data_IF_838878533180
#
_entry.id   IF_838878533180
#
_cell.length_a   1.000
_cell.length_b   1.000
_cell.length_c   1.000
_cell.angle_alpha   90.00
_cell.angle_beta   90.00
_cell.angle_gamma   90.00
#
_symmetry.space_group_name_H-M   'P 1'
#
loop_
_entity.id
_entity.type
_entity.pdbx_description
1 polymer ?
#
# COMPACT_ATOMS: atom_id res chain seq x y z
N UNK A 1 -0.10 82.02 -13.55
CA UNK A 1 -1.69 81.52 -13.14
C UNK A 1 -1.79 80.17 -13.75
N UNK A 2 -3.02 79.38 -12.73
CA UNK A 2 -3.62 78.40 -13.17
C UNK A 2 -2.78 76.91 -12.44
N UNK A 3 -3.23 76.65 -11.24
CA UNK A 3 -3.15 75.23 -10.67
C UNK A 3 -4.52 75.21 -10.24
N UNK A 4 -5.24 74.04 -11.07
CA UNK A 4 -6.66 73.41 -10.35
C UNK A 4 -6.21 72.13 -9.84
N UNK A 5 -6.28 70.90 -8.64
CA UNK A 5 -7.64 70.90 -7.85
C UNK A 5 -8.48 70.10 -8.77
N UNK A 6 -9.31 68.94 -8.49
CA UNK A 6 -9.11 68.33 -7.34
C UNK A 6 -8.95 66.50 -8.13
N UNK A 7 -9.54 65.42 -7.62
CA UNK A 7 -9.96 64.89 -6.43
C UNK A 7 -9.10 63.18 -5.85
N UNK A 8 -9.08 63.33 -4.91
CA UNK A 8 -9.16 61.81 -4.43
C UNK A 8 -8.95 60.54 -4.48
N UNK A 9 -9.06 59.38 -4.23
CA UNK A 9 -9.48 58.46 -3.14
C UNK A 9 -8.75 57.08 -2.78
N UNK A 10 -9.32 56.91 -1.50
CA UNK A 10 -9.08 55.37 -1.16
C UNK A 10 -7.84 54.87 -1.08
N UNK A 11 -6.80 54.59 -0.55
CA UNK A 11 -5.99 53.41 -0.12
C UNK A 11 -6.87 52.36 0.20
N UNK A 12 -6.96 51.21 -0.71
CA UNK A 12 -7.42 49.70 -0.18
C UNK A 12 -6.68 48.96 0.23
N UNK A 13 -6.26 48.70 1.56
CA UNK A 13 -5.26 47.21 1.97
C UNK A 13 -5.84 45.81 1.50
N UNK A 14 -5.29 45.42 0.49
CA UNK A 14 -6.14 44.01 0.27
C UNK A 14 -4.33 43.22 0.52
N UNK A 15 -4.68 42.47 1.81
CA UNK A 15 -4.47 41.20 2.58
C UNK A 15 -4.40 40.15 1.58
N UNK A 16 -3.35 39.67 0.27
CA UNK A 16 -3.43 38.73 -0.32
C UNK A 16 -3.27 37.54 0.76
N UNK A 17 -3.83 36.89 1.47
CA UNK A 17 -3.28 35.30 2.30
C UNK A 17 -2.76 34.08 1.02
N UNK A 18 -2.02 34.49 0.60
CA UNK A 18 -1.18 33.48 -0.49
C UNK A 18 -0.81 31.61 0.68
N UNK A 19 -2.26 30.82 0.45
CA UNK A 19 -2.14 29.93 1.06
C UNK A 19 -0.74 29.15 -0.10
N UNK A 20 0.62 28.65 0.75
CA UNK A 20 1.26 27.83 0.57
C UNK A 20 1.23 26.41 0.82
N UNK A 21 0.29 25.80 -0.04
CA UNK A 21 0.26 24.48 -0.18
C UNK A 21 1.33 23.97 -0.20
N UNK A 22 1.53 23.24 0.96
CA UNK A 22 3.29 22.38 0.76
C UNK A 22 2.74 20.94 0.77
N UNK A 23 2.66 20.94 -0.44
CA UNK A 23 2.34 19.42 -1.42
C UNK A 23 3.80 18.36 -0.51
N UNK A 24 3.44 17.00 -0.29
CA UNK A 24 5.01 16.38 -0.03
C UNK A 24 5.56 15.89 -1.23
N UNK A 25 6.62 15.47 -1.07
CA UNK A 25 7.55 14.29 -2.48
C UNK A 25 7.06 13.33 -1.96
N UNK A 26 5.62 13.16 -3.43
CA UNK A 26 4.78 11.99 -2.97
C UNK A 26 5.68 10.70 -3.19
N UNK A 27 6.32 9.68 -2.69
CA UNK A 27 7.45 8.24 -2.51
C UNK A 27 6.26 7.07 -3.47
N UNK A 28 6.33 7.28 -4.12
CA UNK A 28 6.33 5.97 -5.44
C UNK A 28 6.11 4.34 -4.79
N UNK A 29 7.04 3.84 -3.94
CA UNK A 29 6.39 2.77 -3.48
C UNK A 29 5.58 2.67 -2.02
N UNK A 30 5.21 3.91 -1.59
CA UNK A 30 4.32 4.50 -0.62
C UNK A 30 2.71 4.59 -0.93
N UNK A 31 1.92 3.36 -0.66
CA UNK A 31 0.47 3.25 -0.86
C UNK A 31 -0.66 3.53 0.67
N UNK A 32 -1.65 3.40 0.30
CA UNK A 32 -2.66 3.06 1.65
C UNK A 32 -4.07 2.59 0.58
N UNK A 33 -4.74 1.52 1.70
CA UNK A 33 -5.47 0.85 1.44
C UNK A 33 -6.95 2.18 2.11
N UNK A 34 -7.61 2.22 0.95
CA UNK A 34 -9.28 2.76 1.16
C UNK A 34 -10.34 2.15 1.02
N UNK A 35 -10.29 1.44 2.59
CA UNK A 35 -11.66 0.78 2.76
C UNK A 35 -12.72 1.18 2.80
N UNK A 36 -13.89 0.61 2.63
CA UNK A 36 -15.37 1.37 2.45
C UNK A 36 -15.94 0.67 3.22
N UNK A 37 -15.88 0.21 4.11
CA UNK A 37 -16.84 -1.05 5.25
C UNK A 37 -17.24 -0.39 6.60
N UNK A 38 -17.82 1.22 5.61
CA UNK A 38 -18.26 2.55 7.24
C UNK A 38 -19.55 3.21 6.65
N UNK A 39 -19.89 3.73 7.29
CA UNK A 39 -21.37 5.12 6.88
C UNK A 39 -20.83 5.92 7.59
N UNK A 40 -19.66 5.92 7.70
CA UNK A 40 -19.28 7.71 8.33
C UNK A 40 -17.97 8.52 8.02
N UNK A 41 -17.60 7.84 6.51
CA UNK A 41 -16.20 8.41 5.79
C UNK A 41 -16.44 9.69 5.68
N UNK A 42 -15.49 10.63 5.49
CA UNK A 42 -15.33 12.07 4.97
C UNK A 42 -15.32 12.01 3.45
N UNK A 43 -16.17 12.80 3.01
CA UNK A 43 -16.35 13.22 1.73
C UNK A 43 -14.75 13.87 0.48
N UNK A 44 -15.02 12.14 -0.96
CA UNK A 44 -14.21 11.92 -1.57
C UNK A 44 -13.16 13.32 -1.96
N UNK A 45 -14.01 14.45 -2.00
CA UNK A 45 -12.36 15.78 -2.35
C UNK A 45 -11.85 15.59 -0.99
N UNK A 46 -12.40 15.85 0.21
CA UNK A 46 -11.16 15.70 1.69
C UNK A 46 -10.51 14.86 1.51
N UNK A 47 -11.13 13.73 1.64
CA UNK A 47 -9.73 12.56 1.21
C UNK A 47 -9.16 12.32 0.19
N UNK A 48 -9.36 12.71 -1.27
CA UNK A 48 -8.45 13.43 -1.88
C UNK A 48 -7.49 14.67 -1.52
N UNK A 49 -7.60 15.36 -0.84
CA UNK A 49 -7.03 16.66 -0.79
C UNK A 49 -5.83 16.20 0.98
N UNK A 50 -6.08 15.60 1.64
CA UNK A 50 -5.62 14.94 2.77
C UNK A 50 -4.52 13.85 2.05
N UNK A 51 -4.72 13.31 1.18
CA UNK A 51 -3.58 12.37 0.55
C UNK A 51 -2.36 13.38 -0.34
N UNK A 52 -3.34 13.89 -0.93
CA UNK A 52 -1.91 14.88 -1.80
C UNK A 52 -1.37 15.87 -0.45
N UNK A 53 -1.64 15.87 0.54
CA UNK A 53 -1.14 16.82 2.05
C UNK A 53 0.03 15.56 1.71
N UNK A 54 0.24 14.24 2.03
CA UNK A 54 1.05 13.38 2.28
C UNK A 54 2.58 12.95 1.26
N UNK A 55 3.29 12.00 1.60
CA UNK A 55 3.93 11.38 0.91
C UNK A 55 3.42 10.05 0.03
N UNK A 56 2.08 9.74 0.44
CA UNK A 56 1.67 8.58 -0.47
C UNK A 56 1.41 8.86 -1.73
N UNK A 57 1.78 7.68 -2.51
CA UNK A 57 1.73 8.05 -4.29
C UNK A 57 0.80 7.05 -4.81
N UNK A 58 0.47 6.07 -4.00
CA UNK A 58 -0.51 4.90 -4.46
C UNK A 58 -1.69 4.85 -3.59
N UNK A 59 -3.00 4.26 -4.03
CA UNK A 59 -4.12 4.51 -3.11
C UNK A 59 -4.93 2.84 -3.79
N UNK A 60 -4.96 2.09 -3.00
CA UNK A 60 -5.49 0.83 -3.28
C UNK A 60 -7.03 0.73 -3.01
N UNK A 61 -7.83 0.79 -3.81
CA UNK A 61 -9.34 0.18 -3.78
C UNK A 61 -9.42 -1.12 -3.42
N UNK A 62 -10.28 -1.53 -2.67
CA UNK A 62 -11.01 -2.83 -3.18
C UNK A 62 -12.41 -2.89 -3.94
N UNK A 63 -12.84 -1.60 -4.48
CA UNK A 63 -13.90 -1.85 -5.56
C UNK A 63 -13.83 -0.65 -6.35
N UNK A 64 -14.37 -0.15 -7.72
CA UNK A 64 -14.53 0.94 -8.59
C UNK A 64 -14.92 1.94 -7.51
N UNK A 65 -14.45 3.15 -6.83
CA UNK A 65 -14.71 4.13 -6.58
C UNK A 65 -14.46 5.51 -7.50
N UNK A 66 -15.66 5.96 -8.22
CA UNK A 66 -15.34 6.33 -8.89
C UNK A 66 -15.69 8.20 -8.40
N UNK A 67 -16.26 8.35 -7.30
CA UNK A 67 -16.17 9.99 -6.87
C UNK A 67 -14.79 10.45 -5.83
N UNK A 68 -14.20 9.31 -5.67
CA UNK A 68 -13.08 8.91 -5.28
C UNK A 68 -11.95 9.30 -6.41
N UNK A 69 -11.81 8.61 -7.17
CA UNK A 69 -11.08 8.79 -8.84
C UNK A 69 -11.00 10.43 -9.38
N UNK A 70 -12.74 10.70 -9.20
CA UNK A 70 -12.63 11.90 -9.73
C UNK A 70 -11.86 13.33 -9.07
N UNK A 71 -12.25 12.68 -8.11
CA UNK A 71 -11.41 14.04 -6.45
C UNK A 71 -10.00 13.90 -6.92
N UNK A 72 -9.34 12.62 -7.44
CA UNK A 72 -7.71 12.47 -7.69
C UNK A 72 -7.39 12.77 -8.74
N UNK A 73 -8.44 13.50 -9.66
CA UNK A 73 -7.72 13.80 -10.78
C UNK A 73 -7.12 14.64 -10.75
N UNK A 74 -6.01 14.85 -12.03
CA UNK A 74 -4.91 15.52 -12.11
C UNK A 74 -3.78 15.67 -11.01
N UNK A 75 -3.64 14.61 -9.27
CA UNK A 75 -2.72 14.42 -8.94
C UNK A 75 -1.46 13.34 -9.42
N UNK A 76 -0.60 13.28 -8.34
CA UNK A 76 0.33 12.12 -9.25
C UNK A 76 0.34 10.91 -8.23
N UNK A 77 -1.22 10.67 -7.73
CA UNK A 77 -0.98 9.16 -7.36
C UNK A 77 -2.01 8.21 -8.40
N UNK A 78 -1.71 7.26 -8.25
CA UNK A 78 -2.10 6.04 -8.93
C UNK A 78 -2.87 5.33 -8.33
N UNK A 79 -4.01 4.25 -8.67
CA UNK A 79 -4.44 3.55 -8.28
C UNK A 79 -4.17 2.32 -8.67
N UNK A 80 -4.36 0.87 -7.46
CA UNK A 80 -4.64 -0.33 -7.72
C UNK A 80 -5.99 -0.70 -7.31
N UNK A 81 -6.51 -1.00 -8.44
CA UNK A 81 -8.35 -1.35 -8.46
C UNK A 81 -8.42 -2.58 -7.92
N UNK A 82 -9.63 -2.74 -7.38
CA UNK A 82 -9.57 -3.93 -6.87
C UNK A 82 -11.09 -4.26 -7.39
N UNK A 83 -10.80 -5.57 -8.07
CA UNK A 83 -12.21 -6.56 -8.86
C UNK A 83 -12.85 -7.27 -7.23
N UNK A 84 -14.24 -6.72 -6.77
CA UNK A 84 -14.56 -7.77 -5.78
C UNK A 84 -14.51 -9.13 -6.01
N UNK A 85 -14.49 -10.29 -5.11
CA UNK A 85 -14.85 -11.80 -5.23
C UNK A 85 -15.85 -12.10 -5.67
N UNK A 86 -17.18 -11.34 -5.70
CA UNK A 86 -18.46 -11.42 -6.38
C UNK A 86 -18.60 -11.48 -7.81
N UNK A 87 -17.19 -10.75 -8.49
CA UNK A 87 -17.35 -10.11 -9.99
C UNK A 87 -17.03 -11.19 -10.31
N UNK A 88 -15.92 -11.99 -10.28
CA UNK A 88 -15.07 -12.93 -10.28
C UNK A 88 -15.81 -14.01 -11.25
N UNK A 89 -16.68 -14.44 -11.24
CA UNK A 89 -17.37 -15.93 -11.82
C UNK A 89 -17.69 -15.14 -12.99
N UNK A 90 -18.42 -13.95 -12.56
CA UNK A 90 -19.31 -13.26 -14.09
C UNK A 90 -17.98 -12.79 -15.02
N UNK A 91 -17.02 -12.26 -14.72
CA UNK A 91 -15.93 -11.56 -15.55
C UNK A 91 -14.93 -13.19 -16.18
N UNK A 92 -14.83 -14.25 -15.10
CA UNK A 92 -14.13 -15.58 -15.90
C UNK A 92 -15.32 -16.16 -17.20
N UNK A 93 -16.66 -16.40 -16.53
CA UNK A 93 -17.35 -17.09 -17.50
C UNK A 93 -17.82 -16.33 -18.55
N UNK A 94 -17.45 -14.60 -18.72
CA UNK A 94 -17.87 -14.27 -20.14
C UNK A 94 -17.00 -12.83 -20.67
N UNK A 95 -16.01 -12.58 -21.71
CA UNK A 95 -15.34 -11.91 -21.86
C UNK A 95 -16.18 -10.42 -22.24
N UNK A 96 -17.57 -10.61 -22.60
CA UNK A 96 -18.18 -9.48 -23.04
C UNK A 96 -18.57 -9.39 -21.40
N UNK A 97 -18.77 -9.76 -20.47
CA UNK A 97 -18.73 -8.73 -19.12
C UNK A 97 -18.27 -8.42 -18.73
N UNK A 98 -16.49 -8.84 -18.86
CA UNK A 98 -15.06 -8.40 -18.65
C UNK A 98 -15.01 -7.19 -19.44
N UNK A 99 -15.26 -6.76 -20.43
CA UNK A 99 -15.17 -5.99 -21.42
C UNK A 99 -16.40 -4.94 -21.32
N UNK A 100 -17.08 -5.17 -20.76
CA UNK A 100 -18.19 -4.40 -20.08
C UNK A 100 -17.88 -3.40 -18.40
N UNK A 101 -17.16 -4.70 -17.62
CA UNK A 101 -16.88 -3.94 -16.58
C UNK A 101 -15.19 -3.07 -16.79
N UNK A 102 -14.83 -3.37 -18.04
CA UNK A 102 -12.94 -2.74 -17.84
C UNK A 102 -13.54 -1.08 -18.79
N UNK A 103 -14.67 -1.22 -19.34
CA UNK A 103 -15.08 0.09 -19.95
C UNK A 103 -15.81 0.97 -18.75
N UNK A 104 -16.73 0.08 -17.84
CA UNK A 104 -17.57 1.36 -16.68
C UNK A 104 -16.27 1.65 -15.90
N UNK A 105 -15.54 0.67 -14.94
CA UNK A 105 -14.89 0.43 -14.46
C UNK A 105 -13.12 1.15 -14.09
N UNK A 106 -12.69 0.97 -15.31
CA UNK A 106 -10.97 1.25 -15.32
C UNK A 106 -11.05 2.97 -15.38
N UNK A 107 -10.72 3.82 -14.64
CA UNK A 107 -11.03 5.32 -14.61
C UNK A 107 -9.69 5.82 -15.71
N UNK A 108 -10.12 6.78 -16.86
CA UNK A 108 -9.37 7.12 -17.52
C UNK A 108 -8.43 8.75 -17.13
N UNK A 109 -9.10 9.22 -16.10
CA UNK A 109 -8.65 10.60 -15.40
C UNK A 109 -7.71 10.38 -14.44
N UNK A 110 -7.23 9.28 -14.01
CA UNK A 110 -6.18 8.85 -12.95
C UNK A 110 -5.24 7.78 -13.55
N UNK A 111 -3.87 7.80 -13.15
CA UNK A 111 -3.17 6.15 -13.71
C UNK A 111 -3.76 5.01 -13.28
N UNK A 112 -3.72 4.10 -13.82
CA UNK A 112 -4.00 2.66 -12.80
C UNK A 112 -2.71 1.89 -12.90
N UNK A 113 -1.92 1.75 -11.77
CA UNK A 113 -1.00 0.81 -12.16
C UNK A 113 -1.64 -0.81 -11.98
N UNK A 114 -2.27 -1.43 -11.60
CA UNK A 114 -3.01 -2.41 -11.57
C UNK A 114 -4.25 -2.96 -11.58
N UNK A 115 -4.81 -3.95 -11.56
CA UNK A 115 -6.68 -4.42 -11.60
C UNK A 115 -6.00 -5.72 -10.92
N UNK A 116 -6.41 -5.55 -9.35
CA UNK A 116 -6.59 -6.67 -8.53
C UNK A 116 -7.59 -7.99 -8.68
N UNK A 117 -7.27 -9.02 -9.47
CA UNK A 117 -8.56 -9.90 -9.47
C UNK A 117 -9.12 -10.43 -8.17
N UNK A 118 -10.06 -9.88 -7.46
CA UNK A 118 -10.24 -10.43 -6.07
C UNK A 118 -9.35 -10.28 -5.09
N UNK A 119 -9.69 -10.25 -3.74
CA UNK A 119 -8.88 -10.08 -2.37
C UNK A 119 -8.90 -11.22 -1.67
N UNK A 120 -7.64 -11.83 -1.19
CA UNK A 120 -7.56 -13.24 -0.56
C UNK A 120 -8.41 -14.38 -1.33
N UNK A 121 -8.38 -14.62 -2.47
CA UNK A 121 -9.73 -15.20 -3.05
C UNK A 121 -9.58 -16.86 -2.46
N UNK A 122 -8.12 -17.29 -3.24
CA UNK A 122 -7.45 -18.68 -2.32
C UNK A 122 -7.88 -18.74 -1.23
N UNK A 123 -8.41 -18.25 0.08
CA UNK A 123 -8.25 -17.95 1.32
C UNK A 123 -9.66 -18.12 1.71
N UNK A 124 -10.27 -17.76 0.53
CA UNK A 124 -12.02 -16.83 0.98
C UNK A 124 -13.17 -17.86 1.65
N UNK A 125 -12.86 -18.89 2.06
CA UNK A 125 -13.44 -20.43 2.33
C UNK A 125 -13.97 -20.52 1.18
N UNK A 126 -14.19 -20.23 -0.23
CA UNK A 126 -15.20 -20.70 -1.21
C UNK A 126 -14.33 -21.39 -2.34
N UNK A 127 -14.48 -22.88 -2.42
CA UNK A 127 -13.45 -23.22 -3.19
C UNK A 127 -14.46 -23.28 -4.68
N UNK A 128 -15.49 -22.73 -4.94
CA UNK A 128 -15.87 -22.45 -6.37
C UNK A 128 -15.10 -20.93 -7.09
N UNK A 129 -14.70 -20.39 -6.20
CA UNK A 129 -13.71 -19.22 -7.16
C UNK A 129 -12.16 -19.38 -7.38
N UNK A 130 -11.76 -20.41 -6.39
CA UNK A 130 -10.42 -20.56 -7.06
C UNK A 130 -10.07 -20.84 -8.37
N UNK A 131 -11.20 -21.79 -9.15
CA UNK A 131 -11.24 -22.25 -10.96
C UNK A 131 -11.12 -20.62 -11.53
N UNK A 132 -12.16 -19.79 -11.40
CA UNK A 132 -12.69 -18.76 -11.82
C UNK A 132 -11.54 -17.57 -12.05
N UNK A 133 -9.95 -17.75 -11.43
CA UNK A 133 -9.35 -16.75 -10.98
C UNK A 133 -9.01 -15.89 -12.18
N UNK A 134 -8.18 -17.16 -12.78
CA UNK A 134 -6.85 -17.11 -14.20
C UNK A 134 -7.79 -16.70 -15.31
N UNK A 135 -9.67 -17.54 -15.41
CA UNK A 135 -10.21 -17.20 -16.60
C UNK A 135 -10.73 -15.55 -16.54
N UNK A 136 -10.89 -15.06 -15.40
CA UNK A 136 -11.21 -13.45 -14.95
C UNK A 136 -10.02 -12.62 -15.52
N UNK A 137 -8.76 -13.01 -14.67
CA UNK A 137 -7.30 -12.37 -15.18
C UNK A 137 -7.51 -12.21 -16.10
N UNK A 138 -7.01 -13.50 -17.17
CA UNK A 138 -7.25 -13.63 -18.61
C UNK A 138 -8.22 -12.79 -19.79
N UNK A 139 -10.00 -12.53 -19.25
CA UNK A 139 -10.91 -11.83 -20.04
C UNK A 139 -10.59 -10.32 -19.51
N UNK A 140 -9.90 -9.87 -18.14
CA UNK A 140 -9.75 -8.60 -18.13
C UNK A 140 -8.52 -7.92 -18.65
N UNK A 141 -7.17 -9.01 -18.80
CA UNK A 141 -6.20 -8.53 -19.71
C UNK A 141 -6.83 -8.20 -21.55
N UNK A 142 -7.29 -9.32 -22.00
CA UNK A 142 -8.04 -8.74 -23.51
C UNK A 142 -9.10 -8.06 -23.21
N UNK A 143 -9.42 -7.36 -21.78
CA UNK A 143 -10.48 -5.79 -22.21
C UNK A 143 -9.73 -4.59 -22.29
N UNK A 144 -8.52 -4.44 -22.03
CA UNK A 144 -7.58 -3.24 -21.42
C UNK A 144 -7.68 -2.56 -22.92
N UNK A 145 -7.34 -1.50 -23.16
CA UNK A 145 -6.99 -0.65 -24.34
C UNK A 145 -5.85 -1.00 -25.07
N UNK A 146 -5.64 -0.71 -26.15
CA UNK A 146 -4.29 -1.18 -26.76
C UNK A 146 -3.14 -0.71 -26.18
N UNK A 147 -1.96 -0.75 -26.06
CA UNK A 147 -1.03 0.19 -25.54
C UNK A 147 -1.08 0.75 -23.81
N UNK A 148 -2.11 -0.38 -23.36
CA UNK A 148 -2.16 0.07 -21.49
C UNK A 148 -1.03 -0.67 -21.24
N UNK A 149 -0.44 0.62 -20.13
CA UNK A 149 0.33 -0.11 -19.02
C UNK A 149 -0.22 -0.86 -17.83
N UNK A 150 -1.28 -0.92 -17.38
CA UNK A 150 -1.64 -1.49 -16.25
C UNK A 150 -1.72 -2.78 -16.45
N UNK A 151 -1.60 -3.30 -15.14
CA UNK A 151 -1.04 -4.99 -14.98
C UNK A 151 -2.28 -6.07 -14.20
N UNK A 152 -2.26 -6.90 -14.63
CA UNK A 152 -3.51 -7.81 -14.38
C UNK A 152 -3.07 -8.76 -12.73
N UNK A 153 -3.31 -9.24 -12.02
CA UNK A 153 -3.08 -9.44 -10.97
C UNK A 153 -3.88 -10.21 -9.71
N UNK A 154 -3.65 -10.74 -8.79
CA UNK A 154 -4.55 -11.42 -7.96
C UNK A 154 -3.86 -11.07 -6.33
N UNK A 155 -4.48 -10.61 -5.56
CA UNK A 155 -4.47 -10.21 -4.38
C UNK A 155 -4.20 -11.58 -3.02
N UNK A 156 -3.00 -12.31 -2.34
CA UNK A 156 -3.33 -13.44 -1.45
C UNK A 156 -2.68 -13.10 -0.43
N UNK A 157 -3.18 -13.90 0.82
CA UNK A 157 -3.16 -14.13 2.30
C UNK A 157 -1.44 -15.08 2.29
N UNK A 158 -1.15 -14.71 3.04
CA UNK A 158 0.16 -15.41 3.75
C UNK A 158 -0.48 -16.93 3.63
N UNK A 159 -1.54 -17.17 3.82
CA UNK A 159 -1.55 -18.72 3.94
C UNK A 159 -1.51 -19.44 2.49
N UNK A 160 -1.76 -18.49 1.70
CA UNK A 160 -0.59 -19.46 0.75
C UNK A 160 0.70 -20.13 0.29
N UNK A 161 1.26 -19.64 1.43
CA UNK A 161 2.74 -20.47 2.05
C UNK A 161 2.61 -21.65 3.12
N UNK A 162 2.58 -22.77 2.94
CA UNK A 162 2.71 -24.13 3.61
C UNK A 162 4.12 -23.97 4.71
N UNK A 163 4.91 -23.35 4.22
CA UNK A 163 6.33 -22.97 4.88
C UNK A 163 6.95 -21.44 4.95
N UNK A 164 7.53 -20.94 5.72
CA UNK A 164 7.87 -19.51 5.84
C UNK A 164 8.81 -19.39 7.15
N UNK A 165 9.15 -19.70 7.64
CA UNK A 165 9.90 -19.68 9.08
C UNK A 165 10.44 -21.07 9.34
N UNK A 166 12.30 -20.91 8.68
CA UNK A 166 12.97 -19.41 8.33
C UNK A 166 12.36 -19.61 6.71
N UNK A 167 12.84 -17.78 6.39
CA UNK A 167 12.54 -17.99 5.06
C UNK A 167 13.21 -18.69 3.54
N UNK A 168 14.67 -18.66 4.11
CA UNK A 168 14.96 -19.59 3.31
C UNK A 168 13.92 -21.43 2.80
N UNK A 169 13.11 -21.95 3.70
CA UNK A 169 11.86 -22.89 4.10
C UNK A 169 10.47 -22.15 3.08
N UNK A 170 10.42 -20.85 2.51
CA UNK A 170 9.46 -20.46 2.04
C UNK A 170 9.13 -21.19 0.81
N UNK A 171 7.71 -21.80 0.86
CA UNK A 171 6.91 -22.75 -0.43
C UNK A 171 5.82 -22.39 -0.07
N UNK A 172 5.01 -22.72 -1.25
CA UNK A 172 3.48 -22.38 -1.31
C UNK A 172 2.72 -24.24 -1.21
N UNK A 173 1.36 -24.10 -0.90
CA UNK A 173 0.81 -25.11 -0.61
C UNK A 173 0.51 -26.03 -2.00
N UNK A 174 0.64 -27.45 -1.63
CA UNK A 174 0.97 -28.17 -3.29
C UNK A 174 -0.26 -28.48 -4.03
N UNK A 175 -1.48 -28.42 -2.41
CA UNK A 175 -2.94 -28.38 -3.02
C UNK A 175 -3.17 -27.28 -3.78
N UNK A 176 -2.74 -25.93 -3.60
CA UNK A 176 -3.12 -25.11 -3.69
C UNK A 176 -2.53 -24.72 -5.68
N UNK A 177 -1.50 -25.94 -6.23
CA UNK A 177 -0.56 -25.56 -7.16
C UNK A 177 -1.77 -25.74 -8.60
N UNK A 178 -2.30 -26.40 -8.72
CA UNK A 178 -3.17 -26.80 -9.40
C UNK A 178 -3.86 -25.44 -10.15
N UNK A 179 -3.95 -24.31 -9.58
CA UNK A 179 -4.60 -22.94 -9.50
C UNK A 179 -3.67 -22.07 -9.50
N UNK A 180 -2.42 -21.53 -8.40
CA UNK A 180 -1.75 -20.94 -8.61
C UNK A 180 -0.43 -21.30 -9.06
N UNK A 181 0.07 -22.51 -9.46
CA UNK A 181 0.90 -22.26 -10.60
C UNK A 181 0.82 -21.72 -12.14
N UNK A 182 -0.39 -21.79 -12.38
CA UNK A 182 -1.11 -21.09 -14.04
C UNK A 182 -1.11 -19.56 -13.86
N UNK A 183 -1.36 -19.20 -12.62
CA UNK A 183 -1.59 -17.92 -12.14
C UNK A 183 -0.17 -16.86 -12.23
N UNK A 184 0.81 -17.67 -11.64
CA UNK A 184 1.85 -17.23 -11.52
C UNK A 184 2.78 -17.03 -12.96
N UNK A 185 2.51 -18.10 -13.98
CA UNK A 185 2.90 -18.38 -15.09
C UNK A 185 2.29 -17.23 -15.81
N UNK A 186 1.16 -16.74 -15.94
CA UNK A 186 0.50 -15.44 -16.15
C UNK A 186 0.72 -14.33 -15.68
N UNK A 187 1.22 -14.06 -14.32
CA UNK A 187 1.49 -13.10 -14.08
C UNK A 187 3.41 -13.04 -14.14
N UNK A 188 3.93 -13.79 -14.66
CA UNK A 188 5.35 -13.97 -15.47
C UNK A 188 5.04 -13.36 -16.89
N UNK A 189 4.32 -13.90 -18.02
CA UNK A 189 4.41 -13.83 -19.47
C UNK A 189 3.70 -12.04 -19.68
N UNK A 190 3.14 -11.78 -18.61
CA UNK A 190 2.36 -10.01 -18.77
C UNK A 190 3.26 -9.18 -17.79
N UNK A 191 4.66 -9.95 -17.32
CA UNK A 191 5.55 -8.65 -15.99
C UNK A 191 4.53 -8.27 -15.18
N UNK A 192 3.70 -9.02 -14.31
CA UNK A 192 2.90 -8.64 -13.96
C UNK A 192 3.10 -8.85 -11.94
N UNK A 193 3.03 -8.43 -11.21
CA UNK A 193 4.09 -8.85 -9.69
C UNK A 193 2.99 -9.51 -8.93
N UNK A 194 3.17 -9.80 -8.05
CA UNK A 194 2.92 -11.16 -7.00
C UNK A 194 2.15 -10.50 -6.18
N UNK A 195 0.84 -10.15 -5.32
CA UNK A 195 0.27 -9.03 -4.88
C UNK A 195 -0.18 -10.16 -3.45
N UNK A 196 0.55 -9.94 -2.26
CA UNK A 196 0.66 -10.03 -1.21
C UNK A 196 0.07 -9.34 0.51
N UNK A 197 -0.43 -10.15 1.52
CA UNK A 197 -0.61 -9.73 2.16
C UNK A 197 -0.18 -9.60 3.96
N UNK A 198 1.25 -9.39 4.28
CA UNK A 198 2.10 -10.19 5.06
C UNK A 198 1.53 -8.46 6.20
N UNK A 199 1.17 -9.46 7.29
CA UNK A 199 0.85 -8.41 8.84
C UNK A 199 1.86 -9.20 9.95
N UNK A 200 2.68 -8.79 9.98
CA UNK A 200 3.42 -9.16 11.42
C UNK A 200 2.38 -8.84 12.50
N UNK A 201 1.50 -8.36 12.61
CA UNK A 201 0.60 -8.03 13.81
C UNK A 201 -0.18 -9.55 14.26
N UNK A 202 -0.23 -10.15 12.96
CA UNK A 202 -0.82 -11.86 13.22
C UNK A 202 0.23 -12.44 13.81
N UNK A 203 1.38 -12.50 13.34
CA UNK A 203 2.68 -13.55 14.05
C UNK A 203 2.75 -13.10 15.01
N UNK A 204 2.89 -11.95 15.87
CA UNK A 204 3.20 -11.66 17.33
C UNK A 204 1.74 -12.10 17.92
N UNK A 205 0.37 -11.82 17.41
CA UNK A 205 -0.80 -12.18 18.00
C UNK A 205 -0.63 -14.17 18.32
N UNK A 206 -0.07 -14.42 17.52
CA UNK A 206 -0.20 -16.12 17.70
C UNK A 206 1.48 -16.36 18.68
N UNK A 207 2.24 -15.32 18.56
CA UNK A 207 3.67 -15.66 19.64
C UNK A 207 3.62 -14.02 20.40
N UNK A 208 3.43 -14.09 21.56
CA UNK A 208 3.15 -13.10 21.96
C UNK A 208 4.83 -12.80 22.96
N UNK A 209 5.77 -13.12 22.70
CA UNK A 209 6.48 -13.30 23.16
C UNK A 209 7.32 -11.78 23.04
N UNK A 210 8.12 -10.96 24.09
CA UNK A 210 8.98 -9.69 23.86
C UNK A 210 9.49 -9.53 22.71
N UNK A 211 10.79 -10.51 22.51
CA UNK A 211 11.51 -10.41 21.32
C UNK A 211 10.40 -10.86 20.24
N UNK A 212 10.00 -11.74 20.21
CA UNK A 212 8.65 -11.29 18.94
C UNK A 212 8.11 -9.97 18.62
N UNK A 213 7.42 -9.32 19.28
CA UNK A 213 7.09 -8.00 19.52
C UNK A 213 8.58 -6.77 18.59
N UNK A 214 9.09 -6.95 19.38
CA UNK A 214 10.38 -6.05 18.97
C UNK A 214 10.54 -6.23 17.70
N UNK A 215 11.12 -7.83 16.90
CA UNK A 215 11.11 -8.71 15.86
C UNK A 215 10.10 -7.85 14.68
N UNK A 216 8.43 -7.73 15.12
CA UNK A 216 7.42 -7.51 14.32
C UNK A 216 7.58 -6.11 14.46
N UNK A 217 7.80 -5.22 15.23
CA UNK A 217 7.80 -3.81 15.41
C UNK A 217 9.28 -3.16 14.68
N UNK A 218 10.03 -3.98 14.25
CA UNK A 218 11.17 -3.46 13.60
C UNK A 218 11.77 -2.49 14.65
N UNK A 219 11.72 -3.14 16.06
CA UNK A 219 12.49 -2.69 16.78
C UNK A 219 13.59 -3.33 17.00
N UNK A 220 15.11 -2.31 18.12
CA UNK A 220 16.09 -3.83 18.50
C UNK A 220 15.94 -4.64 18.77
N UNK A 221 16.82 -5.58 18.39
CA UNK A 221 16.39 -6.98 18.89
C UNK A 221 17.74 -8.20 17.99
N UNK A 222 17.80 -8.97 18.87
CA UNK A 222 19.08 -9.84 18.29
C UNK A 222 19.21 -10.27 16.70
N UNK A 223 17.70 -10.40 15.91
CA UNK A 223 17.90 -10.79 15.03
C UNK A 223 17.45 -12.43 15.08
N UNK A 224 17.12 -13.14 13.36
CA UNK A 224 16.84 -14.24 13.32
C UNK A 224 18.30 -15.05 12.24
N UNK A 225 18.64 -15.57 12.32
CA UNK A 225 20.07 -16.01 11.80
C UNK A 225 19.43 -17.15 10.80
N UNK A 226 18.72 -17.36 9.53
CA UNK A 226 18.31 -18.13 8.66
C UNK A 226 19.58 -18.97 8.86
N UNK A 227 19.64 -20.18 9.19
CA UNK A 227 20.49 -21.40 9.28
C UNK A 227 21.18 -21.94 7.89
N UNK A 228 20.10 -21.84 6.65
CA UNK A 228 20.30 -22.28 5.38
C UNK A 228 20.71 -21.34 4.33
N UNK A 229 20.04 -20.13 4.32
CA UNK A 229 20.64 -19.34 3.76
C UNK A 229 21.80 -18.42 3.79
N UNK A 230 21.89 -18.49 5.41
CA UNK A 230 23.09 -17.81 5.98
C UNK A 230 22.43 -16.38 6.55
N UNK A 231 21.67 -16.06 5.76
CA UNK A 231 20.87 -14.74 5.80
C UNK A 231 20.36 -14.08 7.49
N UNK A 232 20.74 -13.00 7.82
CA UNK A 232 20.42 -12.69 9.14
C UNK A 232 18.53 -11.38 8.74
N UNK A 233 17.86 -11.78 9.80
CA UNK A 233 16.99 -10.94 9.58
C UNK A 233 16.52 -10.19 10.90
N UNK A 234 16.38 -8.79 10.87
CA UNK A 234 15.86 -7.78 11.80
C UNK A 234 14.78 -7.68 12.15
N UNK A 235 13.91 -7.40 11.37
CA UNK A 235 12.73 -7.50 11.57
C UNK A 235 11.31 -8.87 10.65
N UNK A 236 10.58 -9.08 10.90
CA UNK A 236 9.49 -9.98 10.49
C UNK A 236 8.92 -9.65 9.17
N UNK A 237 8.78 -8.32 8.32
CA UNK A 237 8.20 -7.65 7.32
C UNK A 237 8.93 -8.66 5.84
N UNK A 238 10.58 -7.93 6.55
CA UNK A 238 11.49 -8.72 5.35
C UNK A 238 11.57 -10.43 5.60
N UNK A 239 11.34 -11.33 6.35
CA UNK A 239 11.29 -12.42 6.56
C UNK A 239 10.29 -12.51 5.92
N UNK A 240 9.06 -11.98 6.04
CA UNK A 240 7.49 -12.88 5.49
C UNK A 240 7.49 -12.71 4.19
N UNK A 241 8.63 -11.34 3.70
CA UNK A 241 8.44 -10.73 2.13
C UNK A 241 9.68 -11.76 1.88
N UNK A 242 10.52 -12.29 2.08
CA UNK A 242 12.05 -13.43 1.55
C UNK A 242 11.51 -14.90 1.62
N UNK A 243 10.41 -15.12 2.01
CA UNK A 243 9.72 -16.30 2.44
C UNK A 243 9.02 -16.59 1.07
N UNK A 244 7.98 -15.35 0.71
CA UNK A 244 7.57 -15.38 -0.46
C UNK A 244 8.78 -15.15 -1.99
N UNK A 245 9.41 -14.17 -1.75
CA UNK A 245 10.45 -14.98 -2.72
C UNK A 245 11.18 -15.92 -2.89
N UNK A 246 11.58 -16.68 -1.92
CA UNK A 246 12.09 -17.94 -1.80
C UNK A 246 10.77 -19.14 -2.61
N UNK A 247 9.63 -18.46 -2.50
CA UNK A 247 8.56 -19.65 -2.78
C UNK A 247 8.35 -19.60 -4.27
N UNK A 248 8.16 -18.19 -4.71
CA UNK A 248 8.46 -17.68 -6.02
C UNK A 248 10.12 -17.87 -7.17
N UNK A 249 10.80 -18.02 -6.49
CA UNK A 249 12.28 -18.49 -6.59
C UNK A 249 12.04 -20.41 -6.93
N UNK A 250 12.01 -21.09 -6.20
CA UNK A 250 11.65 -22.57 -6.24
C UNK A 250 10.58 -22.95 -7.42
N UNK A 251 9.74 -22.07 -7.11
CA UNK A 251 8.74 -22.01 -8.74
C UNK A 251 9.62 -21.72 -10.18
N UNK A 252 10.77 -21.38 -9.94
CA UNK A 252 11.65 -20.56 -11.44
C UNK A 252 10.86 -19.11 -11.65
N UNK A 253 10.37 -18.32 -10.60
CA UNK A 253 9.53 -17.07 -11.09
C UNK A 253 10.40 -15.92 -10.57
N UNK A 254 11.51 -15.93 -10.37
CA UNK A 254 12.66 -15.08 -10.29
C UNK A 254 12.36 -13.60 -10.87
N UNK A 255 11.74 -13.63 -12.06
CA UNK A 255 11.77 -11.98 -12.41
C UNK A 255 9.82 -11.44 -12.12
N UNK A 256 9.52 -12.13 -10.88
CA UNK A 256 8.09 -11.91 -11.26
C UNK A 256 8.48 -10.67 -9.54
N UNK A 257 7.74 -9.74 -10.02
CA UNK A 257 8.15 -8.93 -8.71
C UNK A 257 7.05 -9.01 -7.72
N UNK A 258 7.29 -8.54 -6.42
CA UNK A 258 6.39 -8.58 -5.24
C UNK A 258 5.77 -7.22 -5.13
N UNK A 259 4.26 -7.16 -4.30
CA UNK A 259 4.12 -5.72 -4.26
C UNK A 259 3.28 -6.26 -3.19
N UNK A 260 3.14 -5.51 -1.75
CA UNK A 260 2.54 -5.72 -0.71
C UNK A 260 1.11 -4.92 -0.71
N UNK A 261 0.46 -5.73 -0.90
CA UNK A 261 -1.22 -5.22 -1.42
C UNK A 261 -2.03 -4.81 0.08
N UNK A 262 -1.62 -4.89 0.89
CA UNK A 262 -1.96 -4.60 2.44
C UNK A 262 -0.87 -5.04 3.58
N UNK A 263 -0.44 -4.06 4.63
CA UNK A 263 0.04 -4.48 5.80
C UNK A 263 -0.48 -3.32 6.64
N UNK A 264 -0.11 -3.91 8.08
CA UNK A 264 -0.59 -2.41 9.01
C UNK A 264 -0.59 -3.09 10.48
N UNK A 265 -1.27 -2.38 11.48
CA UNK A 265 -1.22 -3.05 12.89
C UNK A 265 -2.66 -1.96 13.67
N UNK A 266 -3.26 -2.86 14.16
CA UNK A 266 -4.22 -1.76 15.12
C UNK A 266 -4.19 -1.29 16.04
N UNK A 267 -4.24 -0.01 16.10
CA UNK A 267 -3.83 0.70 17.84
C UNK A 267 -5.15 0.47 19.03
N UNK A 268 -6.08 -0.34 18.88
CA UNK A 268 -6.80 -0.70 20.00
C UNK A 268 -7.45 -2.43 19.32
N UNK A 269 -7.87 -3.17 19.94
CA UNK A 269 -8.87 -4.24 19.71
C UNK A 269 -9.29 -5.05 21.40
N UNK A 270 -9.67 -6.19 21.02
CA UNK A 270 -9.98 -6.69 22.11
C UNK A 270 -9.30 -7.03 23.27
N UNK A 271 -9.74 -7.56 24.39
CA UNK A 271 -9.01 -7.84 26.06
C UNK A 271 -8.06 -9.26 25.54
N UNK A 272 -8.42 -9.95 24.46
CA UNK A 272 -7.30 -10.95 23.98
C UNK A 272 -6.44 -10.49 22.81
N UNK A 273 -6.52 -9.51 22.34
CA UNK A 273 -5.74 -8.80 20.99
C UNK A 273 -4.73 -8.30 21.48
N UNK A 274 -3.83 -9.11 21.84
CA UNK A 274 -2.23 -9.07 22.21
C UNK A 274 -1.75 -7.92 21.74
N UNK A 275 -1.26 -6.53 21.97
CA UNK A 275 -0.40 -5.97 21.18
C UNK A 275 -1.28 -4.62 20.26
N UNK A 276 -2.69 -4.70 20.16
CA UNK A 276 -3.44 -3.78 19.66
C UNK A 276 -3.21 -2.83 20.26
N UNK A 277 -2.69 -1.68 20.17
CA UNK A 277 -1.93 -0.66 21.03
C UNK A 277 -1.58 0.58 20.11
N UNK A 278 -1.74 1.90 20.17
CA UNK A 278 -1.41 3.20 19.50
C UNK A 278 0.05 3.09 19.69
N UNK A 279 0.76 2.97 20.90
CA UNK A 279 2.20 2.97 20.93
C UNK A 279 2.68 1.91 19.49
N UNK A 280 1.97 0.67 19.50
CA UNK A 280 2.93 -0.44 19.01
C UNK A 280 2.28 -0.19 17.17
N UNK A 281 1.20 0.28 16.75
CA UNK A 281 0.52 0.72 15.67
C UNK A 281 1.21 2.35 15.07
N UNK A 282 1.18 2.76 15.95
CA UNK A 282 2.58 3.79 15.64
C UNK A 282 4.16 3.21 15.32
N UNK A 283 4.93 2.56 16.13
CA UNK A 283 5.98 1.80 16.14
C UNK A 283 6.04 1.11 14.36
N UNK A 284 4.78 0.23 14.55
CA UNK A 284 4.59 -0.86 13.20
C UNK A 284 4.93 0.59 11.85
N UNK A 285 3.44 1.12 11.53
CA UNK A 285 3.37 1.76 10.95
C UNK A 285 4.70 2.59 10.33
N UNK A 286 4.95 3.62 11.63
CA UNK A 286 6.19 4.40 11.53
C UNK A 286 7.64 3.63 10.92
N UNK A 287 7.84 2.85 11.60
CA UNK A 287 9.18 2.18 11.29
C UNK A 287 9.30 2.01 9.61
N UNK A 288 7.80 0.71 9.24
CA UNK A 288 7.83 0.14 8.05
C UNK A 288 7.83 1.41 6.75
N UNK A 289 7.74 2.77 7.42
CA UNK A 289 7.55 3.96 6.47
C UNK A 289 8.96 4.43 6.51
N UNK A 290 9.68 4.29 7.54
CA UNK A 290 11.12 4.59 7.68
C UNK A 290 11.85 3.50 6.78
N UNK A 291 11.44 2.19 7.17
CA UNK A 291 12.52 1.12 6.15
C UNK A 291 12.17 1.32 4.75
N UNK A 292 10.86 1.93 3.81
CA UNK A 292 10.56 1.85 2.64
C UNK A 292 11.41 3.06 2.18
N UNK A 293 11.56 3.92 3.00
CA UNK A 293 12.63 4.98 2.42
C UNK A 293 13.45 5.49 2.89
N UNK A 294 14.17 4.07 3.00
CA UNK A 294 15.49 4.09 3.14
C UNK A 294 16.05 2.94 2.12
N UNK A 295 15.09 2.72 1.20
CA UNK A 295 15.77 1.52 0.51
C UNK A 295 16.15 0.73 0.36
N UNK A 296 16.57 0.11 1.39
CA UNK A 296 17.73 -1.08 2.15
C UNK A 296 16.93 -1.90 0.86
N UNK A 297 15.91 -2.36 0.81
CA UNK A 297 15.22 -3.96 0.67
C UNK A 297 15.16 -5.13 1.83
N UNK A 298 15.33 -6.07 1.15
CA UNK A 298 15.43 -7.21 2.14
C UNK A 298 16.93 -7.73 2.13
N UNK A 299 16.87 -9.11 3.23
CA UNK A 299 18.38 -9.45 3.11
C UNK A 299 18.63 -10.56 2.06
N UNK A 300 17.41 -11.05 1.41
CA UNK A 300 17.49 -11.41 -0.06
C UNK A 300 17.37 -10.32 -1.48
N UNK A 301 16.90 -9.39 -1.16
CA UNK A 301 16.92 -8.90 -2.06
C UNK A 301 17.25 -7.24 -2.16
N UNK A 302 17.87 -6.77 -1.49
CA UNK A 302 18.66 -5.52 -1.14
C UNK A 302 18.79 -3.93 -1.85
N UNK A 303 18.63 -3.40 -1.63
CA UNK A 303 19.17 -2.25 -2.31
C UNK A 303 17.75 -1.65 -3.40
N UNK A 304 16.28 -2.35 -3.31
CA UNK A 304 15.29 -2.09 -3.93
C UNK A 304 14.17 -1.88 -2.57
N UNK A 305 13.44 -0.83 -2.55
CA UNK A 305 12.22 -0.20 -1.80
C UNK A 305 10.91 -1.66 -2.34
N UNK A 306 10.48 -2.09 -1.82
CA UNK A 306 8.94 -2.81 -2.19
C UNK A 306 8.09 -1.96 -2.47
N UNK A 307 6.82 -2.13 -3.34
CA UNK A 307 5.65 -1.51 -3.73
C UNK A 307 4.89 -1.79 -2.30
N UNK A 308 4.56 -1.12 -1.18
CA UNK A 308 3.81 -1.38 0.09
C UNK A 308 2.68 -0.36 0.11
N UNK A 309 1.10 -1.11 0.34
CA UNK A 309 0.14 -0.30 0.81
C UNK A 309 -0.47 -0.59 2.40
N UNK A 310 -0.26 0.38 2.54
CA UNK A 310 -0.59 0.23 4.55
C UNK A 310 -2.02 0.42 4.79
N UNK A 311 -2.41 -0.80 5.56
CA UNK A 311 -3.45 -1.01 5.90
C UNK A 311 -4.14 -0.59 7.55
N UNK A 312 -5.19 1.17 7.37
CA UNK A 312 -5.36 1.69 6.46
C UNK A 312 -5.81 3.10 6.35
N UNK A 313 -6.48 3.94 5.22
CA UNK A 313 -6.35 5.19 5.20
C UNK A 313 -7.41 5.70 6.65
N UNK A 314 -8.80 5.33 7.12
CA UNK A 314 -9.15 5.26 8.20
C UNK A 314 -9.90 3.92 8.67
N UNK A 315 -10.44 4.43 9.49
CA UNK A 315 -11.30 3.13 10.44
C UNK A 315 -12.65 3.10 10.10
N UNK A 316 -12.58 1.08 9.92
CA UNK A 316 -13.84 0.71 8.86
C UNK A 316 -14.78 0.30 9.78
N UNK A 317 -15.52 1.34 10.25
CA UNK A 317 -16.75 0.89 11.74
C UNK A 317 -17.61 0.06 11.24
N UNK A 318 -17.76 -0.27 10.56
CA UNK A 318 -18.69 -1.70 9.83
C UNK A 318 -18.46 -3.07 9.82
N UNK A 319 -16.93 -2.89 9.87
CA UNK A 319 -16.20 -4.52 9.83
C UNK A 319 -16.70 -4.81 11.18
N UNK A 320 -17.28 -6.60 10.61
CA UNK A 320 -17.02 -7.49 11.54
C UNK A 320 -16.10 -8.17 11.96
N UNK A 321 -16.17 -9.27 13.01
CA UNK A 321 -14.49 -9.53 13.74
C UNK A 321 -14.57 -8.61 14.92
N UNK A 322 -13.46 -8.95 15.51
CA UNK A 322 -12.72 -8.43 16.77
C UNK A 322 -12.63 -7.03 16.72
N UNK A 323 -12.70 -6.38 17.45
CA UNK A 323 -12.36 -4.80 17.44
C UNK A 323 -10.67 -4.56 16.70
N UNK A 324 -9.92 -5.14 16.90
CA UNK A 324 -8.53 -5.30 15.88
C UNK A 324 -9.44 -4.43 14.41
N UNK A 325 -10.11 -4.97 13.93
CA UNK A 325 -10.69 -4.93 12.50
C UNK A 325 -10.81 -3.56 12.24
N UNK A 326 -11.49 -2.71 13.51
CA UNK A 326 -12.40 -1.63 13.69
C UNK A 326 -11.38 -0.67 14.05
N UNK A 327 -10.25 -0.87 14.10
CA UNK A 327 -9.19 0.02 14.39
C UNK A 327 -7.64 0.03 13.58
N UNK A 328 -7.74 -0.12 12.44
CA UNK A 328 -6.56 -0.37 11.60
C UNK A 328 -5.97 1.25 11.05
N UNK A 329 -7.09 2.28 11.17
CA UNK A 329 -6.94 3.72 10.34
C UNK A 329 -5.71 4.36 10.73
N UNK A 330 -5.46 4.87 9.59
CA UNK A 330 -3.76 6.08 10.06
C UNK A 330 -4.33 7.04 10.41
N UNK A 331 -5.95 7.56 9.97
CA UNK A 331 -6.79 8.79 9.92
C UNK A 331 -7.82 8.81 10.99
N UNK A 332 -8.10 9.55 11.30
CA UNK A 332 -9.73 9.58 11.50
C UNK A 332 -10.63 10.28 10.52
N UNK A 333 -11.82 10.18 10.55
CA UNK A 333 -12.88 10.64 9.36
C UNK A 333 -12.95 12.12 10.29
N UNK A 334 -12.51 13.11 10.74
CA UNK A 334 -11.98 14.27 10.59
C UNK A 334 -10.42 14.80 10.21
N UNK A 335 -10.14 13.96 9.72
CA UNK A 335 -8.72 14.14 8.79
C UNK A 335 -8.24 14.45 10.08
N UNK A 336 -8.11 13.78 10.92
CA UNK A 336 -6.45 14.40 11.98
C UNK A 336 -5.70 12.47 11.75
N UNK A 337 -4.78 12.88 12.23
CA UNK A 337 -3.66 11.46 12.05
C UNK A 337 -4.51 10.44 13.44
N UNK A 338 -4.78 9.60 13.70
CA UNK A 338 -4.63 8.49 14.51
C UNK A 338 -3.14 8.65 15.43
N UNK A 339 -2.39 8.55 15.29
CA UNK A 339 -0.84 8.64 15.66
C UNK A 339 0.26 9.27 13.89
N UNK A 340 1.25 9.90 14.52
CA UNK A 340 2.08 9.91 13.08
C UNK A 340 2.88 9.55 12.79
N UNK A 341 3.63 9.30 11.88
CA UNK A 341 3.88 7.83 11.05
C UNK A 341 4.85 8.13 10.06
N UNK A 342 5.21 9.79 10.04
CA UNK A 342 5.90 10.67 8.86
C UNK A 342 6.02 10.44 7.72
N UNK A 343 3.94 10.62 7.89
CA UNK A 343 3.63 11.07 5.98
C UNK A 343 3.49 11.92 5.70
N UNK A 344 3.26 12.97 6.80
CA UNK A 344 3.23 14.52 6.25
C UNK A 344 4.60 15.04 5.31
N UNK A 345 4.31 16.36 4.64
CA UNK A 345 5.51 17.10 4.00
C UNK A 345 6.05 17.45 5.35
N UNK A 346 7.47 17.13 5.14
CA UNK A 346 8.69 17.32 6.06
C UNK A 346 8.41 19.20 6.00
N UNK A 347 8.78 20.26 6.71
CA UNK A 347 8.91 21.43 6.43
C UNK A 347 10.34 21.68 5.67
N UNK A 348 10.26 22.62 4.66
CA UNK A 348 11.59 22.05 3.94
C UNK A 348 12.60 23.14 4.15
N UNK A 349 13.80 21.65 4.31
CA UNK A 349 15.26 22.00 4.54
C UNK A 349 15.50 22.89 4.11
N UNK A 350 15.60 24.43 4.86
CA UNK A 350 15.97 25.57 3.68
C UNK A 350 17.45 25.02 3.27
N UNK A 351 18.04 25.71 2.02
CA UNK A 351 19.30 24.77 1.11
C UNK A 351 19.85 25.55 2.36
N UNK A 352 21.31 24.30 2.45
CA UNK A 352 22.39 24.36 2.94
C UNK A 352 23.18 25.62 3.02
N UNK A 353 23.18 26.51 3.92
CA UNK A 353 23.86 28.27 3.87
C UNK A 353 25.03 27.90 3.43
N UNK A 354 25.43 28.41 1.64
CA UNK A 354 26.71 28.63 1.10
C UNK A 354 27.56 29.07 2.32
N UNK A 355 28.60 27.88 2.54
CA UNK A 355 29.46 28.11 3.67
C UNK A 355 30.93 29.22 1.93
N UNK A 356 30.86 30.34 2.57
CA UNK A 356 31.77 30.83 1.83
C UNK A 356 33.22 30.42 2.02
N UNK A 357 33.95 30.26 1.03
CA UNK A 357 35.51 29.66 1.67
C UNK A 357 36.55 30.87 1.99
N UNK A 358 36.88 31.12 3.39
CA UNK A 358 37.76 31.80 3.83
C UNK A 358 38.61 32.00 3.06
N UNK A 359 39.11 32.86 2.42
CA UNK A 359 40.68 33.15 1.48
C UNK A 359 41.57 33.30 2.78
N UNK A 360 42.32 32.15 3.13
CA UNK A 360 43.83 32.47 3.60
C UNK A 360 44.90 33.01 2.65
N UNK A 361 44.72 34.47 3.32
CA UNK A 361 45.50 35.38 3.15
C UNK A 361 47.17 35.15 3.32
N UNK A 362 48.05 34.38 2.74
CA UNK A 362 49.60 33.93 2.98
C UNK A 362 50.92 35.34 2.89
N UNK A 363 51.12 35.51 3.99
CA UNK A 363 52.36 36.99 4.16
C UNK A 363 53.62 35.72 4.17
#
# INVERSE_FOLDING_TARGET
MGARRWLDAAVISGLLQAFLFHFATSQSFIGVNYGTIADNLPPPASTANLLKSTSIGKVRLYEPQPDLVAALAGSNISILLGVPNADVPNLASSPAAAAAWAAANIPTAVPVSAISVGNELLNSGDPSLAPQLLPAMQNLLAALPAGSTTKISSVHSMAVLSSSDPPSSGAFHADLAGTLDPVLDFLHQNGAPFMINPYPYFAYASDTRPETLAFCLFQPNPGRVDAASGLSYTNMFDAQLDAIRTALDAKGYSSVDIVIAETGWPYKGDADEAGATVDNAKAYNGNLVAHLKSQVGTPRTPGKSVDTYIFALYDEDLKGGPESERSFGLYRTDLTANYDIGLAAAPGTAAPATVTPVTVQVH
#
